data_IF_898827038554
#
_entry.id   IF_898827038554
#
_cell.length_a   1.000
_cell.length_b   1.000
_cell.length_c   1.000
_cell.angle_alpha   90.00
_cell.angle_beta   90.00
_cell.angle_gamma   90.00
#
_symmetry.space_group_name_H-M   'P 1'
#
loop_
_entity.id
_entity.type
_entity.pdbx_description
1 polymer ?
#
# COMPACT_ATOMS: atom_id res chain seq x y z
N UNK A 1 -13.16 -12.11 21.58
CA UNK A 1 -12.38 -11.61 20.26
C UNK A 1 -13.40 -11.00 19.20
N UNK A 2 -14.15 -9.72 18.89
CA UNK A 2 -15.12 -9.08 18.57
C UNK A 2 -15.07 -9.71 16.86
N UNK A 3 -16.38 -10.30 16.66
CA UNK A 3 -16.09 -11.10 15.35
C UNK A 3 -15.57 -10.42 13.83
N UNK A 4 -15.89 -9.27 14.32
CA UNK A 4 -15.39 -8.12 13.03
C UNK A 4 -13.86 -8.31 13.06
N UNK A 5 -13.17 -8.25 14.25
CA UNK A 5 -12.06 -7.63 14.32
C UNK A 5 -11.16 -8.74 13.90
N UNK A 6 -11.80 -10.08 13.91
CA UNK A 6 -10.92 -11.65 13.30
C UNK A 6 -11.37 -11.51 11.51
N UNK A 7 -12.18 -10.79 11.27
CA UNK A 7 -12.45 -10.60 9.88
C UNK A 7 -11.73 -9.54 9.58
N UNK A 8 -11.35 -8.78 10.00
CA UNK A 8 -10.54 -7.52 9.66
C UNK A 8 -9.27 -8.11 9.46
N UNK A 9 -8.27 -8.42 10.39
CA UNK A 9 -6.93 -9.83 10.34
C UNK A 9 -6.79 -9.99 9.25
N UNK A 10 -8.02 -11.36 8.73
CA UNK A 10 -8.04 -12.53 8.07
C UNK A 10 -8.16 -11.76 6.50
N UNK A 11 -9.07 -11.14 6.16
CA UNK A 11 -9.06 -10.16 4.70
C UNK A 11 -7.56 -9.12 4.57
N UNK A 12 -7.04 -8.59 5.62
CA UNK A 12 -5.99 -7.70 5.53
C UNK A 12 -4.74 -9.03 5.18
N UNK A 13 -4.40 -9.96 5.96
CA UNK A 13 -3.54 -11.46 5.63
C UNK A 13 -4.21 -11.79 4.21
N UNK A 14 -4.96 -11.80 3.79
CA UNK A 14 -4.71 -12.06 2.05
C UNK A 14 -4.84 -10.94 1.53
N UNK A 15 -5.39 -10.07 1.92
CA UNK A 15 -5.18 -8.35 0.54
C UNK A 15 -3.88 -8.75 0.27
N UNK A 16 -2.96 -8.86 1.48
CA UNK A 16 -1.52 -8.24 1.33
C UNK A 16 -0.87 -9.40 0.95
N UNK A 17 -1.20 -10.52 0.80
CA UNK A 17 -0.79 -11.85 -0.22
C UNK A 17 -0.97 -11.52 -1.11
N UNK A 18 -2.59 -10.62 -1.89
CA UNK A 18 -3.10 -11.17 -2.95
C UNK A 18 -1.60 -9.36 -3.74
N UNK A 19 -1.55 -8.39 -2.73
CA UNK A 19 -1.17 -7.63 -3.51
C UNK A 19 0.46 -7.69 -3.71
N UNK A 20 0.95 -8.77 -3.40
CA UNK A 20 2.35 -8.84 -3.77
C UNK A 20 2.65 -9.52 -5.71
N UNK A 21 1.33 -9.74 -5.91
CA UNK A 21 1.06 -10.12 -7.32
C UNK A 21 1.10 -8.78 -8.10
N UNK A 22 0.20 -8.17 -7.71
CA UNK A 22 0.47 -6.81 -7.92
C UNK A 22 1.74 -5.94 -8.36
N UNK A 23 2.64 -6.10 -7.31
CA UNK A 23 4.16 -5.62 -7.09
C UNK A 23 4.99 -6.59 -7.99
N UNK A 24 4.96 -7.98 -7.92
CA UNK A 24 5.35 -8.82 -9.26
C UNK A 24 5.15 -8.48 -10.73
N UNK A 25 3.74 -7.76 -10.93
CA UNK A 25 3.80 -7.69 -12.20
C UNK A 25 4.69 -6.76 -12.41
N UNK A 26 4.80 -5.52 -11.43
CA UNK A 26 4.94 -3.53 -11.65
C UNK A 26 6.67 -4.45 -11.98
N UNK A 27 7.29 -4.82 -11.34
CA UNK A 27 8.75 -5.18 -11.47
C UNK A 27 9.09 -6.23 -12.39
N UNK A 28 8.44 -7.16 -13.32
CA UNK A 28 8.21 -7.18 -14.55
C UNK A 28 8.14 -5.92 -15.58
N UNK A 29 8.25 -4.65 -15.04
CA UNK A 29 8.96 -3.99 -15.89
C UNK A 29 10.11 -2.80 -15.71
N UNK A 30 10.97 -3.59 -15.12
CA UNK A 30 12.56 -3.80 -14.90
C UNK A 30 13.43 -2.40 -15.54
N UNK A 31 13.39 -1.37 -15.27
CA UNK A 31 14.41 -0.28 -15.72
C UNK A 31 13.33 0.34 -16.26
N UNK A 32 11.94 0.37 -16.23
CA UNK A 32 11.08 1.20 -16.78
C UNK A 32 11.16 3.00 -16.49
N UNK A 33 10.74 3.84 -17.24
CA UNK A 33 10.92 5.09 -16.90
C UNK A 33 9.65 6.01 -17.38
N UNK A 34 8.75 5.27 -17.33
CA UNK A 34 7.49 6.18 -17.66
C UNK A 34 6.41 5.34 -16.68
N UNK A 35 6.77 6.05 -15.44
CA UNK A 35 6.04 5.80 -14.05
C UNK A 35 4.56 6.59 -14.26
N UNK A 36 4.22 8.00 -14.37
CA UNK A 36 3.00 8.34 -14.76
C UNK A 36 2.25 7.75 -15.23
N UNK A 37 2.52 7.80 -16.46
CA UNK A 37 1.68 6.21 -17.84
C UNK A 37 1.43 5.48 -16.97
N UNK A 38 2.16 5.00 -16.54
CA UNK A 38 1.83 3.72 -15.93
C UNK A 38 0.82 3.70 -14.98
N UNK A 39 1.05 4.76 -14.36
CA UNK A 39 0.00 5.24 -13.13
C UNK A 39 -1.40 5.64 -13.37
N UNK A 40 -1.36 5.91 -14.53
CA UNK A 40 -2.65 6.75 -15.51
C UNK A 40 -3.26 5.17 -15.72
N UNK A 41 -2.63 4.71 -16.71
CA UNK A 41 -3.40 2.82 -16.85
C UNK A 41 -3.79 2.35 -15.60
N UNK A 42 -3.04 2.50 -14.89
CA UNK A 42 -3.55 1.90 -13.39
C UNK A 42 -4.44 2.17 -12.81
N UNK A 43 -4.54 3.81 -13.05
CA UNK A 43 -6.08 4.06 -12.46
C UNK A 43 -7.34 4.33 -13.62
N UNK A 44 -7.10 4.34 -14.37
CA UNK A 44 -7.88 4.62 -15.56
C UNK A 44 -8.22 2.52 -15.25
N UNK A 45 -7.76 2.14 -15.45
CA UNK A 45 -8.52 0.13 -15.54
C UNK A 45 -8.96 0.09 -14.10
N UNK A 46 -8.88 0.63 -13.28
CA UNK A 46 -9.28 0.76 -11.83
C UNK A 46 -10.47 1.04 -12.09
N UNK A 47 -10.32 2.33 -12.17
CA UNK A 47 -12.29 2.97 -12.33
C UNK A 47 -13.21 2.33 -14.05
N UNK A 48 -12.24 1.81 -14.15
CA UNK A 48 -13.26 1.05 -15.59
C UNK A 48 -13.45 -0.10 -15.40
N UNK A 49 -12.72 -1.00 -14.40
CA UNK A 49 -13.44 -1.82 -13.69
C UNK A 49 -14.95 -2.19 -12.56
N UNK A 50 -14.45 -0.77 -11.85
CA UNK A 50 -15.45 -0.23 -11.06
C UNK A 50 -16.90 0.01 -11.38
N UNK A 51 -16.84 0.85 -12.81
CA UNK A 51 -17.72 1.20 -13.00
C UNK A 51 -19.37 0.51 -13.51
N UNK A 52 -18.95 -0.67 -14.13
CA UNK A 52 -20.15 -1.48 -14.00
C UNK A 52 -20.86 -1.62 -12.58
N UNK A 53 -19.97 -2.12 -11.65
CA UNK A 53 -20.37 -2.44 -10.35
C UNK A 53 -21.10 -1.09 -9.83
N UNK A 54 -20.43 0.05 -9.41
CA UNK A 54 -20.98 1.75 -9.61
C UNK A 54 -22.44 1.51 -10.15
N UNK A 55 -22.58 1.26 -11.88
CA UNK A 55 -23.81 1.17 -12.10
C UNK A 55 -24.97 0.16 -12.01
N UNK A 56 -24.31 -1.16 -11.57
CA UNK A 56 -25.59 -1.98 -11.28
C UNK A 56 -25.86 -2.09 -9.83
N UNK A 57 -24.87 -1.66 -9.09
CA UNK A 57 -26.16 -0.83 -7.63
C UNK A 57 -26.49 0.50 -7.36
N UNK A 58 -26.75 0.81 -8.63
CA UNK A 58 -27.25 2.51 -8.97
C UNK A 58 -26.52 3.04 -7.67
N UNK A 59 -25.22 3.32 -7.42
CA UNK A 59 -24.06 4.31 -6.63
C UNK A 59 -24.01 5.44 -8.02
N UNK A 60 -23.91 6.87 -6.62
CA UNK A 60 -23.67 7.96 -7.35
C UNK A 60 -22.52 7.73 -7.89
N UNK A 61 -22.25 8.25 -8.86
CA UNK A 61 -20.57 8.20 -9.60
C UNK A 61 -19.77 9.35 -8.90
N UNK A 62 -20.71 10.39 -8.69
CA UNK A 62 -20.05 11.66 -7.79
C UNK A 62 -20.73 11.97 -6.92
N UNK A 63 -20.76 11.53 -5.50
CA UNK A 63 -21.76 11.44 -4.77
C UNK A 63 -21.14 13.16 -3.58
N UNK A 64 -21.91 13.85 -2.79
CA UNK A 64 -21.30 14.94 -2.34
C UNK A 64 -20.46 14.45 -1.25
N UNK A 65 -19.79 15.51 -0.44
CA UNK A 65 -18.75 15.13 0.19
C UNK A 65 -17.77 14.40 0.06
N UNK A 66 -16.77 14.95 -1.57
CA UNK A 66 -15.87 14.45 -1.85
C UNK A 66 -14.71 15.09 -1.43
N UNK A 67 -14.11 16.13 -0.54
CA UNK A 67 -13.10 16.66 -0.30
C UNK A 67 -12.28 15.19 0.55
N UNK A 68 -12.44 14.28 1.50
CA UNK A 68 -11.64 13.55 1.64
C UNK A 68 -11.47 12.27 0.95
N UNK A 69 -12.29 12.00 -0.42
CA UNK A 69 -11.92 11.70 -1.43
C UNK A 69 -10.81 11.53 -2.54
N UNK A 70 -10.69 12.80 -2.72
CA UNK A 70 -10.03 13.91 -3.59
C UNK A 70 -8.48 14.40 -2.57
N UNK A 71 -7.91 14.15 -1.79
CA UNK A 71 -7.10 13.99 -0.75
C UNK A 71 -6.77 12.85 -0.63
N UNK A 72 -7.32 11.85 -0.23
CA UNK A 72 -7.11 10.42 -0.37
C UNK A 72 -6.54 10.04 -2.03
N UNK A 73 -7.14 10.43 -3.06
CA UNK A 73 -6.94 9.83 -4.50
C UNK A 73 -5.64 10.42 -4.39
N UNK A 74 -4.78 12.04 -4.14
CA UNK A 74 -4.10 12.61 -4.56
C UNK A 74 -2.68 11.88 -4.02
N UNK A 75 -2.92 11.64 -2.76
CA UNK A 75 -2.15 11.04 -1.45
C UNK A 75 -1.89 9.38 -2.13
N UNK A 76 -2.44 8.36 -2.55
CA UNK A 76 -2.67 7.48 -3.10
C UNK A 76 -1.90 7.41 -4.42
N UNK A 77 -2.34 8.71 -5.56
CA UNK A 77 -1.65 8.41 -6.61
C UNK A 77 0.22 9.15 -6.27
N UNK A 78 0.30 10.11 -5.54
CA UNK A 78 2.04 10.17 -5.25
C UNK A 78 2.63 8.64 -5.03
N UNK A 79 1.67 8.44 -3.68
CA UNK A 79 2.41 6.94 -2.95
C UNK A 79 2.50 5.92 -4.85
N UNK A 80 1.58 5.59 -5.14
CA UNK A 80 1.84 4.71 -6.62
C UNK A 80 2.58 5.44 -7.60
N UNK A 81 3.12 6.45 -7.57
CA UNK A 81 4.05 6.92 -8.40
C UNK A 81 5.83 6.55 -8.00
N UNK A 82 5.48 6.50 -6.72
CA UNK A 82 7.12 5.90 -6.06
C UNK A 82 6.94 4.79 -5.35
N UNK A 83 5.64 4.56 -5.32
CA UNK A 83 5.72 2.72 -5.40
C UNK A 83 6.58 2.04 -6.74
N UNK A 84 6.13 2.32 -7.68
CA UNK A 84 6.69 2.13 -9.30
C UNK A 84 7.97 2.05 -9.55
N UNK A 85 8.20 3.44 -9.43
CA UNK A 85 9.87 3.95 -9.50
C UNK A 85 10.71 2.95 -8.23
N UNK A 86 10.04 2.76 -6.94
CA UNK A 86 10.27 1.39 -6.58
C UNK A 86 11.01 0.12 -6.83
N UNK A 87 9.71 -0.10 -7.33
CA UNK A 87 9.62 -1.89 -7.61
C UNK A 87 10.51 -2.17 -9.16
N UNK A 88 10.65 -1.06 -9.93
CA UNK A 88 10.92 -1.14 -11.12
C UNK A 88 12.19 -0.81 -11.25
N UNK A 89 13.17 -0.83 -10.09
CA UNK A 89 14.58 -0.47 -9.58
C UNK A 89 15.15 -1.73 -8.77
N UNK A 90 14.39 -1.37 -7.26
CA UNK A 90 14.79 -2.17 -6.48
C UNK A 90 14.44 -3.67 -6.61
N UNK A 91 14.88 -4.63 -5.94
CA UNK A 91 14.70 -6.22 -5.54
C UNK A 91 13.64 -6.34 -4.98
N UNK A 92 12.28 -7.00 -5.32
CA UNK A 92 11.15 -7.05 -4.73
C UNK A 92 10.70 -7.33 -3.31
N UNK A 93 12.03 -8.10 -3.00
CA UNK A 93 11.47 -8.43 -1.67
C UNK A 93 12.28 -7.07 -0.82
N UNK A 94 13.55 -6.22 -1.11
CA UNK A 94 13.66 -5.25 -0.46
C UNK A 94 12.65 -4.34 -0.73
N UNK A 95 12.17 -3.88 -1.77
CA UNK A 95 10.96 -2.92 -1.79
C UNK A 95 9.84 -2.92 -0.96
N UNK A 96 9.19 -4.38 -1.18
CA UNK A 96 8.23 -4.48 0.09
C UNK A 96 9.03 -4.36 1.66
N UNK A 97 9.91 -5.35 1.89
CA UNK A 97 10.49 -5.00 3.02
C UNK A 97 10.38 -3.36 3.63
N UNK A 98 10.93 -2.32 2.70
CA UNK A 98 10.32 -0.86 2.88
C UNK A 98 9.43 -0.57 2.90
N UNK A 99 8.27 -0.82 2.18
CA UNK A 99 7.13 -0.65 2.46
C UNK A 99 6.08 -1.10 3.60
N UNK A 100 6.51 -2.09 4.07
CA UNK A 100 6.47 -2.54 5.63
C UNK A 100 7.01 -1.61 6.75
N UNK A 101 7.74 -0.47 6.48
CA UNK A 101 7.51 0.93 7.21
C UNK A 101 5.97 1.32 7.56
N UNK A 102 5.41 1.10 6.39
CA UNK A 102 3.91 1.83 6.37
C UNK A 102 3.45 1.29 7.42
N UNK A 103 3.01 -0.04 8.25
CA UNK A 103 2.32 -0.45 9.61
C UNK A 103 2.87 0.63 10.92
N UNK A 104 4.16 0.97 10.54
CA UNK A 104 5.25 1.35 12.00
C UNK A 104 4.83 3.02 11.53
N UNK A 105 5.09 3.36 10.87
CA UNK A 105 4.37 5.23 10.41
C UNK A 105 3.15 5.41 10.93
N UNK A 106 2.06 4.82 10.30
CA UNK A 106 0.45 4.31 10.53
C UNK A 106 0.66 4.69 12.26
N UNK A 107 1.13 3.99 13.02
CA UNK A 107 1.09 3.79 14.24
C UNK A 107 1.31 5.44 15.20
N UNK A 108 2.81 5.82 14.41
CA UNK A 108 3.20 7.00 15.03
C UNK A 108 1.36 7.94 13.96
N UNK A 109 1.34 8.32 13.69
CA UNK A 109 0.83 9.02 12.29
C UNK A 109 -0.73 8.94 13.06
N UNK A 110 -1.20 7.67 13.76
CA UNK A 110 -2.58 7.36 14.46
C UNK A 110 -2.29 8.44 15.46
N UNK A 111 -1.39 8.59 16.80
CA UNK A 111 -0.99 8.96 18.00
C UNK A 111 -1.08 10.25 17.56
N UNK A 112 -0.49 10.82 16.13
CA UNK A 112 -0.55 12.47 16.26
C UNK A 112 -1.62 12.76 15.20
N UNK A 113 -2.01 12.56 14.52
CA UNK A 113 -3.22 12.99 13.84
C UNK A 113 -4.46 12.96 13.85
N UNK A 114 -4.62 11.89 14.83
CA UNK A 114 -5.82 10.78 15.21
C UNK A 114 -6.31 10.97 16.82
N UNK A 115 -4.97 11.41 17.09
CA UNK A 115 -5.05 11.13 18.74
C UNK A 115 -5.19 9.70 19.55
N UNK A 116 -4.67 8.44 18.55
CA UNK A 116 -5.61 7.56 19.52
C UNK A 116 -4.23 7.17 20.24
N UNK A 117 -4.93 6.57 21.19
CA UNK A 117 -4.31 5.92 22.45
C UNK A 117 -3.23 4.83 22.38
N UNK A 118 -2.15 5.57 21.97
CA UNK A 118 -0.61 4.18 21.69
C UNK A 118 0.17 3.97 22.94
N UNK A 119 0.35 2.65 23.19
CA UNK A 119 0.69 2.83 24.33
C UNK A 119 2.37 2.69 24.27
N UNK A 120 3.16 2.91 25.20
CA UNK A 120 4.83 2.89 25.17
C UNK A 120 5.39 2.13 24.46
N UNK A 121 4.77 0.87 24.51
CA UNK A 121 5.25 -0.67 23.94
C UNK A 121 4.97 -0.94 22.56
N UNK A 122 3.49 -0.22 21.88
CA UNK A 122 3.80 0.62 20.36
C UNK A 122 4.42 1.06 19.68
N UNK A 123 4.74 2.36 21.25
CA UNK A 123 6.34 3.39 20.49
C UNK A 123 7.46 2.56 20.35
N UNK A 124 7.48 1.68 21.00
CA UNK A 124 8.97 1.17 21.40
C UNK A 124 8.75 -0.10 20.45
N UNK A 125 8.00 -0.81 19.78
CA UNK A 125 7.88 -1.49 18.71
C UNK A 125 8.10 -0.72 17.36
N UNK A 126 7.16 0.89 17.42
CA UNK A 126 7.47 1.27 15.90
C UNK A 126 8.61 1.50 16.11
N UNK A 127 9.67 2.15 17.18
CA UNK A 127 11.31 2.00 16.74
C UNK A 127 12.07 1.31 16.28
N UNK A 128 11.92 -0.29 16.92
CA UNK A 128 12.33 -0.85 16.73
C UNK A 128 12.14 -1.59 15.08
N UNK A 129 11.22 -1.27 14.81
CA UNK A 129 10.45 -1.32 12.96
C UNK A 129 11.28 -0.50 12.26
N UNK A 130 11.37 0.32 12.56
CA UNK A 130 11.94 1.91 11.91
C UNK A 130 14.02 2.06 12.00
N UNK A 131 14.36 1.39 12.63
CA UNK A 131 15.61 0.22 12.70
C UNK A 131 15.55 -0.69 11.89
N UNK A 132 14.93 -1.64 12.16
CA UNK A 132 14.79 -2.79 11.02
C UNK A 132 14.65 -1.88 9.53
N UNK A 133 14.25 -1.14 9.08
CA UNK A 133 13.64 -0.63 7.59
C UNK A 133 15.27 0.44 7.71
N UNK A 134 16.00 0.83 8.17
CA UNK A 134 17.35 1.74 8.14
C UNK A 134 18.20 0.55 8.11
N UNK A 135 18.04 -0.66 8.86
CA UNK A 135 19.01 -2.14 8.45
C UNK A 135 18.94 -2.25 6.87
N UNK A 136 17.71 -2.29 6.76
CA UNK A 136 17.46 -3.16 5.23
C UNK A 136 17.70 -1.77 4.14
N UNK A 137 17.61 -0.49 3.95
CA UNK A 137 18.22 0.79 3.51
C UNK A 137 19.76 0.28 3.14
N UNK A 138 20.49 0.44 4.19
CA UNK A 138 21.67 0.55 4.43
C UNK A 138 22.07 2.33 3.88
N UNK A 139 21.81 3.31 4.60
CA UNK A 139 21.93 4.59 4.49
C UNK A 139 23.52 4.85 4.19
N UNK A 140 24.75 4.34 4.50
CA UNK A 140 25.81 4.19 4.14
C UNK A 140 26.33 4.02 2.65
N UNK A 141 25.02 3.23 2.05
CA UNK A 141 24.72 3.51 0.45
C UNK A 141 23.38 3.45 -0.23
N UNK A 142 23.25 4.98 0.57
CA UNK A 142 21.90 6.10 0.04
C UNK A 142 21.49 5.57 -1.29
N UNK A 143 20.69 4.62 -1.57
CA UNK A 143 19.55 4.40 -2.71
C UNK A 143 18.63 5.51 -2.97
N UNK A 144 18.70 6.44 -4.05
CA UNK A 144 17.74 7.49 -4.24
C UNK A 144 16.12 6.93 -4.06
N UNK A 145 16.38 5.57 -4.88
CA UNK A 145 15.20 4.65 -4.97
C UNK A 145 14.67 4.03 -3.87
N UNK A 146 15.20 3.57 -2.71
CA UNK A 146 14.74 3.24 -1.25
C UNK A 146 14.34 4.44 -0.51
N UNK A 147 14.68 5.77 -0.74
CA UNK A 147 13.57 6.80 -0.36
C UNK A 147 12.34 6.89 -1.20
N UNK A 148 12.07 6.35 -2.04
CA UNK A 148 11.37 6.63 -3.03
C UNK A 148 10.26 5.61 -2.38
N UNK A 149 10.67 4.42 -1.70
CA UNK A 149 10.20 3.40 -1.00
C UNK A 149 9.54 3.67 -0.14
N UNK A 150 10.40 4.33 0.58
CA UNK A 150 9.64 4.79 2.08
C UNK A 150 9.02 6.23 1.70
N UNK A 151 9.21 7.20 0.77
CA UNK A 151 7.99 7.73 0.42
C UNK A 151 6.78 7.14 0.14
N UNK A 152 6.76 6.18 -0.52
CA UNK A 152 5.52 4.83 -0.57
C UNK A 152 4.89 4.43 0.77
N UNK A 153 5.96 4.46 1.53
CA UNK A 153 5.10 3.31 2.77
C UNK A 153 4.59 4.61 3.46
N UNK A 154 5.02 6.09 3.33
CA UNK A 154 4.53 7.10 4.07
C UNK A 154 3.02 7.41 3.73
N UNK A 155 3.07 7.52 2.53
CA UNK A 155 1.92 7.78 1.82
C UNK A 155 0.64 6.69 2.07
N UNK A 156 0.87 5.25 2.21
CA UNK A 156 0.39 4.50 2.06
C UNK A 156 -0.42 4.31 3.56
N UNK A 157 0.70 4.24 4.82
CA UNK A 157 0.25 4.80 5.96
C UNK A 157 -0.85 6.02 6.02
N UNK A 158 -0.56 7.25 5.51
CA UNK A 158 -1.70 8.29 5.54
C UNK A 158 -2.84 7.97 4.74
N UNK A 159 -2.70 6.95 3.79
CA UNK A 159 -3.72 6.15 3.07
C UNK A 159 -4.53 6.27 3.82
N UNK A 160 -4.09 4.76 4.38
CA UNK A 160 -4.89 3.87 5.41
C UNK A 160 -5.89 4.72 6.41
N UNK A 161 -4.55 5.60 7.06
CA UNK A 161 -5.76 6.49 8.55
C UNK A 161 -6.50 7.40 7.77
N UNK A 162 -6.27 7.98 6.73
CA UNK A 162 -7.34 9.01 5.45
C UNK A 162 -8.97 7.98 5.61
N UNK A 163 -8.92 6.68 5.65
CA UNK A 163 -10.11 6.07 5.56
C UNK A 163 -11.44 6.18 6.88
N UNK A 164 -10.56 7.07 7.99
CA UNK A 164 -11.81 6.93 8.94
C UNK A 164 -12.13 8.28 8.94
N UNK A 165 -11.55 9.60 8.04
CA UNK A 165 -12.21 10.63 7.94
C UNK A 165 -13.16 10.49 6.64
N UNK A 166 -13.47 9.35 6.19
CA UNK A 166 -14.69 9.03 4.54
C UNK A 166 -15.92 9.27 5.27
N UNK A 167 -16.66 9.87 4.87
CA UNK A 167 -17.87 9.52 4.95
C UNK A 167 -18.95 8.22 5.10
N UNK A 168 -19.47 8.04 6.48
CA UNK A 168 -19.95 6.62 6.85
C UNK A 168 -20.32 5.95 5.55
N UNK A 169 -21.60 6.82 4.99
CA UNK A 169 -22.83 6.35 3.88
C UNK A 169 -21.94 6.00 2.73
N UNK A 170 -20.89 6.15 2.31
CA UNK A 170 -20.00 5.80 1.10
C UNK A 170 -19.15 4.21 1.40
N UNK A 171 -19.86 3.06 0.61
CA UNK A 171 -18.93 1.94 0.60
C UNK A 171 -17.41 1.84 0.52
N UNK A 172 -17.36 0.65 0.68
CA UNK A 172 -16.29 0.42 0.03
C UNK A 172 -15.88 0.41 -1.48
N UNK A 173 -16.59 -0.31 -2.15
CA UNK A 173 -16.74 0.51 -3.65
C UNK A 173 -16.36 1.82 -4.12
N UNK A 174 -17.81 2.65 -3.38
CA UNK A 174 -17.42 4.02 -3.24
C UNK A 174 -16.34 4.38 -3.16
N UNK A 175 -15.28 3.83 -1.86
CA UNK A 175 -14.25 4.72 -1.34
C UNK A 175 -13.36 4.09 -2.81
N UNK A 176 -13.14 2.88 -3.32
CA UNK A 176 -11.96 2.51 -3.99
C UNK A 176 -12.48 2.86 -6.04
N UNK A 177 -13.55 3.43 -5.89
CA UNK A 177 -13.73 4.11 -7.10
C UNK A 177 -13.37 5.52 -7.34
N UNK A 178 -14.19 6.01 -6.29
CA UNK A 178 -13.50 7.53 -5.85
C UNK A 178 -11.97 7.92 -5.86
N UNK A 179 -11.20 6.62 -5.02
CA UNK A 179 -9.97 6.87 -4.94
C UNK A 179 -8.99 7.39 -6.26
N UNK A 180 -9.69 5.78 -7.17
CA UNK A 180 -8.79 5.85 -8.78
C UNK A 180 -9.36 7.44 -9.69
N UNK A 181 -10.94 7.44 -9.48
CA UNK A 181 -10.97 7.98 -10.85
C UNK A 181 -10.93 9.65 -10.49
N UNK A 182 -10.71 9.98 -9.16
CA UNK A 182 -10.25 11.34 -8.65
C UNK A 182 -8.67 12.01 -8.91
N UNK A 183 -7.87 10.57 -8.68
CA UNK A 183 -6.54 10.74 -9.38
C UNK A 183 -6.60 10.80 -10.87
N UNK A 184 -7.28 10.70 -12.00
CA UNK A 184 -7.24 9.99 -13.24
C UNK A 184 -6.86 11.41 -13.96
N UNK A 185 -7.39 12.77 -13.53
CA UNK A 185 -7.05 14.37 -14.27
C UNK A 185 -5.39 14.28 -13.87
N UNK A 186 -4.98 14.34 -12.83
CA UNK A 186 -3.84 14.55 -12.13
C UNK A 186 -3.11 13.45 -13.08
N UNK A 187 -3.15 12.48 -12.71
CA UNK A 187 -2.38 11.32 -13.44
C UNK A 187 -2.12 11.37 -15.08
N UNK A 188 -3.26 12.30 -15.54
CA UNK A 188 -3.32 12.22 -16.74
C UNK A 188 -2.39 12.81 -17.52
N UNK A 189 -2.54 14.56 -16.60
CA UNK A 189 -1.70 15.39 -17.19
C UNK A 189 -0.37 15.11 -16.78
N UNK A 190 0.39 14.34 -15.81
CA UNK A 190 1.36 14.00 -15.17
C UNK A 190 1.96 12.75 -16.63
N UNK A 191 1.40 12.19 -17.05
CA UNK A 191 1.24 10.85 -18.21
C UNK A 191 1.47 12.21 -19.72
N UNK A 192 0.85 13.16 -19.87
CA UNK A 192 1.29 14.03 -20.93
C UNK A 192 2.81 14.97 -20.73
N UNK A 193 3.13 15.15 -19.42
CA UNK A 193 4.53 16.01 -19.49
C UNK A 193 5.21 15.20 -19.65
N UNK A 194 5.71 13.45 -19.20
CA UNK A 194 5.72 12.28 -19.54
C UNK A 194 6.27 12.46 -21.08
N UNK A 195 5.18 12.02 -21.65
CA UNK A 195 5.32 11.94 -22.92
C UNK A 195 5.90 10.70 -23.39
N UNK A 196 5.66 9.78 -23.13
CA UNK A 196 5.92 8.44 -23.48
C UNK A 196 4.60 7.86 -24.21
N UNK A 197 5.20 7.13 -25.63
CA UNK A 197 4.31 6.65 -26.35
C UNK A 197 3.72 5.37 -25.30
N UNK A 198 2.40 5.40 -26.11
CA UNK A 198 1.79 4.28 -25.81
C UNK A 198 2.43 3.05 -25.54
N UNK A 199 2.18 2.17 -25.16
CA UNK A 199 3.02 0.40 -24.53
C UNK A 199 1.78 -0.62 -24.21
N UNK A 200 0.99 -1.41 -25.30
CA UNK A 200 0.31 -2.41 -24.69
C UNK A 200 0.79 -3.16 -23.83
N UNK A 201 2.09 -3.69 -23.63
CA UNK A 201 2.43 -4.63 -22.39
C UNK A 201 3.09 -4.10 -21.08
N UNK A 202 2.77 -2.55 -20.78
CA UNK A 202 2.77 -1.67 -19.97
C UNK A 202 1.16 -1.65 -19.74
N UNK A 203 0.60 -1.50 -20.81
CA UNK A 203 -1.07 -1.23 -20.41
C UNK A 203 -2.00 -2.48 -19.81
N UNK A 204 -1.42 -3.62 -20.42
CA UNK A 204 -1.47 -4.85 -19.85
C UNK A 204 -1.55 -5.26 -18.64
N UNK A 205 0.12 -5.19 -18.43
CA UNK A 205 0.57 -5.50 -16.55
C UNK A 205 -0.55 -4.46 -15.70
N UNK A 206 -0.29 -3.13 -16.08
CA UNK A 206 -1.24 -2.17 -15.49
C UNK A 206 -3.02 -2.73 -15.33
N UNK A 207 -3.41 -3.59 -16.09
CA UNK A 207 -4.64 -3.85 -15.60
C UNK A 207 -4.35 -4.76 -14.64
N UNK A 208 -3.72 -6.11 -14.57
CA UNK A 208 -3.65 -6.96 -13.87
C UNK A 208 -2.94 -6.53 -12.41
N UNK A 209 -2.44 -5.66 -12.53
CA UNK A 209 -1.48 -4.82 -11.27
C UNK A 209 -2.81 -3.86 -10.60
N UNK A 210 -3.79 -3.76 -11.83
CA UNK A 210 -5.04 -2.84 -10.64
C UNK A 210 -6.04 -3.91 -10.16
N UNK A 211 -5.97 -5.24 -10.77
CA UNK A 211 -6.86 -6.11 -10.15
C UNK A 211 -6.61 -6.20 -8.63
N UNK A 212 -5.33 -6.51 -8.50
CA UNK A 212 -4.75 -7.38 -7.38
C UNK A 212 -4.70 -6.42 -6.41
N UNK A 213 -4.25 -5.08 -6.62
CA UNK A 213 -4.60 -4.00 -5.60
C UNK A 213 -5.56 -3.34 -5.03
N UNK A 214 -6.85 -3.57 -6.49
CA UNK A 214 -8.11 -3.13 -5.89
C UNK A 214 -8.26 -4.66 -5.00
N UNK A 215 -8.35 -5.53 -4.81
CA UNK A 215 -8.87 -6.74 -4.15
C UNK A 215 -7.76 -6.39 -2.66
N UNK A 216 -6.59 -5.81 -2.50
CA UNK A 216 -6.03 -5.37 -1.47
C UNK A 216 -6.91 -4.00 -1.09
N UNK A 217 -6.97 -3.30 -1.49
CA UNK A 217 -7.47 -2.01 -0.83
C UNK A 217 -8.41 -2.16 -0.33
N UNK A 218 -9.74 -2.90 -1.03
CA UNK A 218 -10.72 -3.28 -0.59
C UNK A 218 -10.91 -3.82 1.02
N UNK A 219 -9.78 -4.96 1.40
CA UNK A 219 -9.37 -5.51 2.59
C UNK A 219 -9.14 -4.28 3.45
N UNK A 220 -8.16 -3.43 2.75
CA UNK A 220 -8.12 -2.51 4.17
C UNK A 220 -9.04 -1.21 4.25
N UNK A 221 -10.06 -1.10 3.48
CA UNK A 221 -10.91 -0.22 3.70
C UNK A 221 -11.94 -0.70 4.88
N UNK A 222 -12.26 -2.13 4.56
CA UNK A 222 -12.89 -3.12 5.37
C UNK A 222 -11.75 -2.97 6.88
N UNK A 223 -10.74 -3.27 6.34
CA UNK A 223 -10.58 -3.25 7.99
C UNK A 223 -10.29 -2.22 8.83
N UNK A 224 -9.48 -1.26 8.12
CA UNK A 224 -9.43 0.32 8.82
C UNK A 224 -10.88 1.21 9.56
N UNK A 225 -12.00 0.59 8.77
CA UNK A 225 -13.27 1.05 9.52
C UNK A 225 -14.00 0.31 10.38
N UNK A 226 -13.33 -1.58 10.55
CA UNK A 226 -13.95 -2.26 11.64
C UNK A 226 -13.39 -2.29 12.78
N UNK A 227 -11.43 -1.76 13.07
CA UNK A 227 -10.87 -1.57 14.16
C UNK A 227 -10.28 -0.23 14.15
N UNK A 228 -9.47 0.00 15.23
CA UNK A 228 -8.66 0.94 15.75
C UNK A 228 -6.74 0.75 14.37
N UNK A 229 -6.10 1.21 14.38
CA UNK A 229 -5.56 1.31 13.26
C UNK A 229 -4.15 0.25 13.68
N UNK A 230 -4.25 0.53 15.29
CA UNK A 230 -3.09 -0.75 15.86
C UNK A 230 -2.97 -1.94 16.18
N UNK A 231 -4.62 -2.07 15.94
CA UNK A 231 -5.41 -3.37 15.93
C UNK A 231 -5.03 -4.60 15.04
N UNK A 232 -4.59 -3.58 13.52
CA UNK A 232 -5.27 -4.29 12.41
C UNK A 232 -4.12 -4.63 11.76
N UNK A 233 -2.95 -3.49 11.64
CA UNK A 233 -1.79 -2.94 10.64
C UNK A 233 -0.87 -4.32 11.47
N UNK A 234 -0.60 -5.21 12.12
CA UNK A 234 0.14 -5.93 12.39
C UNK A 234 0.54 -7.29 11.52
N UNK A 235 -1.21 -7.39 10.78
CA UNK A 235 -1.62 -8.19 9.98
C UNK A 235 -1.16 -7.86 8.06
N UNK A 236 -0.47 -6.77 8.21
CA UNK A 236 -0.07 -6.11 6.83
C UNK A 236 1.42 -7.08 6.88
N UNK A 237 1.81 -7.34 7.68
CA UNK A 237 3.04 -8.20 7.64
C UNK A 237 3.54 -9.24 7.08
N UNK A 238 2.21 -9.81 7.09
CA UNK A 238 2.15 -11.48 6.58
C UNK A 238 2.45 -11.51 4.94
N UNK A 239 2.16 -10.15 4.17
CA UNK A 239 2.60 -10.36 2.67
C UNK A 239 4.30 -10.31 1.98
N UNK A 240 5.34 -10.00 3.56
CA UNK A 240 6.84 -10.09 3.00
C UNK A 240 7.52 -11.10 2.96
N UNK A 241 6.35 -12.49 3.25
CA UNK A 241 7.20 -13.75 3.48
C UNK A 241 6.17 -14.28 1.59
N UNK A 242 5.30 -13.58 1.31
CA UNK A 242 4.98 -13.84 -0.32
C UNK A 242 5.86 -12.80 -1.21
N UNK A 243 6.50 -12.20 -0.54
CA UNK A 243 6.84 -10.69 -1.43
C UNK A 243 8.44 -11.86 -1.54
N UNK A 244 9.40 -12.27 -0.51
CA UNK A 244 10.38 -12.78 -0.73
C UNK A 244 10.35 -14.57 -1.67
N UNK A 245 9.66 -14.83 -1.40
CA UNK A 245 9.06 -16.39 -2.10
C UNK A 245 9.01 -15.96 -3.45
N UNK A 246 8.14 -14.86 -3.81
CA UNK A 246 8.32 -14.56 -5.42
C UNK A 246 9.25 -14.00 -5.78
N UNK A 247 10.00 -13.18 -5.57
CA UNK A 247 11.41 -12.32 -5.36
C UNK A 247 12.35 -13.84 -5.77
N UNK A 248 12.34 -14.83 -5.03
CA UNK A 248 13.43 -15.79 -5.00
C UNK A 248 13.18 -16.54 -6.24
N UNK A 249 11.81 -17.07 -6.60
CA UNK A 249 11.27 -17.42 -7.34
C UNK A 249 11.27 -17.48 -8.77
N UNK A 250 10.77 -16.06 -8.77
CA UNK A 250 10.25 -15.66 -10.06
C UNK A 250 11.43 -14.51 -10.95
N UNK A 251 12.24 -13.73 -9.76
CA UNK A 251 13.19 -12.62 -10.29
C UNK A 251 14.66 -13.10 -9.73
N UNK A 252 14.73 -14.49 -9.05
CA UNK A 252 16.09 -15.05 -8.81
C UNK A 252 16.34 -13.92 -8.05
N UNK A 253 15.98 -13.28 -7.04
CA UNK A 253 16.47 -12.18 -6.34
C UNK A 253 17.34 -13.13 -4.84
N UNK A 254 18.32 -13.01 -4.21
CA UNK A 254 18.73 -13.35 -2.82
C UNK A 254 19.38 -12.01 -2.09
N UNK A 255 18.18 -12.66 -1.27
CA UNK A 255 18.06 -11.49 -0.06
C UNK A 255 18.88 -11.60 1.16
N UNK A 256 20.19 -9.99 1.51
CA UNK A 256 21.34 -10.67 2.24
C UNK A 256 21.21 -10.53 3.57
N UNK A 257 21.80 -10.56 4.44
CA UNK A 257 21.81 -10.38 5.90
C UNK A 257 21.56 -9.84 6.14
N UNK A 258 21.22 -8.34 5.90
CA UNK A 258 20.87 -7.28 6.10
C UNK A 258 19.34 -7.29 5.92
N UNK A 259 19.00 -7.25 4.97
CA UNK A 259 17.42 -8.22 5.13
C UNK A 259 16.59 -9.24 5.98
N UNK A 260 16.95 -10.31 6.25
CA UNK A 260 16.38 -11.06 7.36
C UNK A 260 17.26 -10.26 8.42
N UNK A 261 18.18 -9.54 8.82
CA UNK A 261 17.91 -8.72 10.25
C UNK A 261 17.10 -7.41 10.34
N UNK A 262 16.93 -6.83 9.68
CA UNK A 262 15.74 -5.80 9.34
C UNK A 262 14.25 -6.18 9.45
N UNK A 263 14.44 -7.60 8.56
CA UNK A 263 12.73 -8.09 8.44
C UNK A 263 12.38 -8.76 9.92
N UNK A 264 13.34 -9.02 10.73
CA UNK A 264 13.29 -9.91 11.54
C UNK A 264 13.10 -8.78 12.59
N UNK A 265 13.27 -7.45 12.61
CA UNK A 265 13.29 -6.52 13.67
C UNK A 265 12.23 -5.81 13.49
N UNK A 266 11.19 -5.98 12.22
CA UNK A 266 9.97 -5.04 11.88
C UNK A 266 8.79 -6.28 12.33
N UNK A 267 9.37 -7.65 11.91
CA UNK A 267 8.17 -8.38 11.92
C UNK A 267 7.89 -9.02 13.61
N UNK A 268 8.98 -9.07 14.07
CA UNK A 268 8.81 -9.78 15.36
C UNK A 268 8.13 -9.27 16.60
N UNK A 269 8.66 -7.82 16.47
CA UNK A 269 8.55 -6.97 17.86
C UNK A 269 6.54 -6.94 17.69
N UNK A 270 6.17 -6.23 16.54
CA UNK A 270 5.01 -5.90 15.81
C UNK A 270 4.12 -7.09 16.19
N UNK A 271 3.92 -8.47 15.82
CA UNK A 271 3.81 -9.83 16.06
C UNK A 271 3.96 -10.02 17.74
N UNK A 272 4.57 -9.79 18.34
CA UNK A 272 4.57 -10.04 19.62
C UNK A 272 3.81 -9.01 20.86
N UNK A 273 3.74 -7.44 20.39
CA UNK A 273 2.79 -6.44 20.19
C UNK A 273 1.25 -6.92 20.26
N UNK A 274 1.09 -7.17 19.10
CA UNK A 274 -0.54 -8.08 18.40
C UNK A 274 -1.08 -9.36 19.82
N UNK A 275 -0.15 -10.28 19.77
CA UNK A 275 -0.23 -11.07 20.85
C UNK A 275 -0.63 -10.78 22.10
N UNK A 276 0.37 -9.87 22.93
CA UNK A 276 -0.11 -9.26 24.02
C UNK A 276 -1.45 -8.19 24.36
N UNK A 277 -1.63 -7.52 23.15
CA UNK A 277 -2.85 -6.87 22.91
C UNK A 277 -3.96 -7.44 22.88
N UNK A 278 -3.77 -8.93 22.49
CA UNK A 278 -4.98 -9.81 22.74
C UNK A 278 -5.25 -10.66 24.06
N UNK A 279 -3.89 -10.64 24.97
CA UNK A 279 -4.48 -10.79 26.88
C UNK A 279 -4.82 -10.06 27.26
#
# INVERSE_FOLDING_TARGET
MDRSLVWAILLLVLGNNVVILSDSLIKLLDGFEAPFQFVLYRQLSATLMLLPVMLFFKRPLLPKKLRWHATRAHIFLLGTVFMVISLTTLPLATANAIFYAAPVITVVLARWLFKEKVTVLSLATAALGMVGVLVIINPTSANIFALAALIAATTLALNNLLIKKLPTEHGIIDTLYLTNLLGVPTATVLAIVEGAAFDRNTFMIAIGSSLFAMIYAGTCVYAYRAAESNKVTSAEYTGLIGAVLLGMLFFAEQPDARFYIGSLLIVVPLTLLTLKSRA
#
